data_IF_729405495350
#
_entry.id   IF_729405495350
#
_cell.length_a   1.000
_cell.length_b   1.000
_cell.length_c   1.000
_cell.angle_alpha   90.00
_cell.angle_beta   90.00
_cell.angle_gamma   90.00
#
_symmetry.space_group_name_H-M   'P 1'
#
loop_
_entity.id
_entity.type
_entity.pdbx_description
1 polymer ?
#
# COMPACT_ATOMS: atom_id res chain seq x y z
N UNK A 1 9.93 5.90 53.59
CA UNK A 1 10.63 7.56 52.71
C UNK A 1 11.22 7.77 53.98
N UNK A 2 12.41 8.26 53.66
CA UNK A 2 13.22 9.31 54.63
C UNK A 2 12.76 10.72 54.73
N UNK A 3 12.09 11.26 55.80
CA UNK A 3 11.47 12.64 55.77
C UNK A 3 13.06 13.24 56.23
N UNK A 4 13.72 14.60 55.48
CA UNK A 4 14.56 14.77 55.40
C UNK A 4 14.16 16.51 55.57
N UNK A 5 13.16 16.52 56.16
CA UNK A 5 12.78 17.89 57.36
C UNK A 5 11.44 17.79 57.78
N UNK A 6 11.67 17.79 59.06
CA UNK A 6 10.31 18.02 60.02
C UNK A 6 9.74 19.11 60.03
N UNK A 7 8.29 18.76 59.84
CA UNK A 7 7.55 19.92 60.17
C UNK A 7 7.52 20.87 61.62
N UNK A 8 8.07 21.82 61.64
CA UNK A 8 8.23 22.66 62.94
C UNK A 8 6.95 23.44 62.88
N UNK A 9 6.06 23.25 63.97
CA UNK A 9 4.94 24.09 64.11
C UNK A 9 5.49 24.87 65.62
N UNK A 10 5.71 26.24 65.40
CA UNK A 10 5.78 27.57 66.03
C UNK A 10 4.45 27.60 66.95
N UNK A 11 4.14 27.41 68.09
CA UNK A 11 3.05 27.92 68.90
C UNK A 11 3.96 29.02 69.98
N UNK A 12 2.90 30.07 70.43
CA UNK A 12 3.15 30.78 70.75
C UNK A 12 2.16 31.19 72.26
N UNK A 13 2.43 30.87 73.52
CA UNK A 13 2.17 30.74 74.50
C UNK A 13 2.81 31.71 75.61
N UNK A 14 2.28 32.63 75.64
CA UNK A 14 2.28 33.44 77.11
C UNK A 14 3.56 34.79 76.51
N UNK A 15 3.83 34.92 75.42
CA UNK A 15 4.86 36.23 74.94
C UNK A 15 6.29 35.06 74.53
N UNK A 16 6.66 33.86 74.87
CA UNK A 16 7.24 33.02 74.78
C UNK A 16 7.22 32.27 73.27
N UNK A 17 7.55 32.42 71.95
CA UNK A 17 7.89 30.91 70.98
C UNK A 17 8.59 29.96 71.25
N UNK A 18 8.06 29.12 71.39
CA UNK A 18 8.48 27.55 71.05
C UNK A 18 8.62 26.95 69.88
N UNK A 19 9.24 26.15 69.60
CA UNK A 19 9.56 25.68 68.32
C UNK A 19 9.36 24.05 68.74
N UNK A 20 8.22 23.57 68.63
CA UNK A 20 8.18 22.53 68.03
C UNK A 20 8.07 20.96 67.16
N UNK A 21 9.58 20.31 66.93
CA UNK A 21 9.00 19.48 65.91
C UNK A 21 8.68 18.16 65.93
N UNK A 22 7.59 18.19 65.06
CA UNK A 22 6.89 16.75 65.57
C UNK A 22 7.15 15.88 63.76
N UNK A 23 7.16 14.63 64.26
CA UNK A 23 7.55 13.57 63.56
C UNK A 23 8.93 12.58 63.63
N UNK A 24 8.63 11.71 63.29
CA UNK A 24 9.60 10.16 62.82
C UNK A 24 11.00 10.61 62.51
N UNK A 25 11.51 10.22 63.04
CA UNK A 25 12.38 11.03 61.30
C UNK A 25 12.74 9.74 60.77
N UNK A 26 12.16 8.48 60.83
CA UNK A 26 12.19 7.33 59.67
C UNK A 26 10.78 7.20 59.83
N UNK A 27 10.04 6.63 58.97
CA UNK A 27 8.92 5.86 58.82
C UNK A 27 8.91 4.79 57.64
N UNK A 28 9.03 3.50 58.38
CA UNK A 28 9.23 2.18 57.34
C UNK A 28 7.94 1.68 57.47
N UNK A 29 7.26 1.78 55.99
CA UNK A 29 6.16 1.05 55.79
C UNK A 29 6.17 -0.52 55.01
N UNK A 30 5.69 -1.40 55.06
CA UNK A 30 5.79 -2.56 54.05
C UNK A 30 5.08 -3.05 54.11
N UNK A 31 4.09 -3.33 52.93
CA UNK A 31 2.97 -4.11 53.01
C UNK A 31 2.70 -5.23 51.68
N UNK A 32 2.28 -6.09 52.08
CA UNK A 32 2.19 -7.83 51.23
C UNK A 32 0.35 -7.28 51.00
N UNK A 33 0.22 -7.18 49.68
CA UNK A 33 -1.30 -7.01 49.60
C UNK A 33 -1.67 -8.32 48.46
N UNK A 34 -2.54 -9.33 48.50
CA UNK A 34 -2.73 -10.61 47.77
C UNK A 34 -4.44 -10.50 47.52
N UNK A 35 -4.64 -9.95 46.46
CA UNK A 35 -5.89 -9.95 45.72
C UNK A 35 -6.35 -11.30 44.96
N UNK A 36 -7.30 -11.86 45.57
CA UNK A 36 -7.98 -13.36 45.10
C UNK A 36 -8.97 -13.21 44.56
N UNK A 37 -9.19 -13.34 43.26
CA UNK A 37 -10.76 -12.80 42.73
C UNK A 37 -11.88 -14.29 43.40
N UNK A 38 -12.52 -14.59 44.11
CA UNK A 38 -13.19 -15.47 44.29
C UNK A 38 -14.49 -15.81 43.45
N UNK A 39 -14.86 -14.50 42.94
CA UNK A 39 -15.88 -14.55 42.03
C UNK A 39 -15.93 -13.66 41.24
N UNK A 40 -15.52 -13.37 39.67
CA UNK A 40 -15.32 -12.51 38.97
C UNK A 40 -15.53 -12.61 37.51
N UNK A 41 -17.35 -12.78 37.69
CA UNK A 41 -18.26 -13.16 35.91
C UNK A 41 -17.41 -12.27 34.62
N UNK A 42 -16.70 -11.04 35.13
CA UNK A 42 -16.48 -10.16 33.86
C UNK A 42 -14.79 -11.34 33.88
N UNK A 43 -13.94 -11.76 34.36
CA UNK A 43 -12.88 -12.73 34.29
C UNK A 43 -13.19 -13.61 33.04
N UNK A 44 -14.41 -14.66 33.63
CA UNK A 44 -15.01 -15.21 32.43
C UNK A 44 -15.74 -14.85 31.22
N UNK A 45 -16.36 -13.66 31.86
CA UNK A 45 -16.27 -12.86 30.33
C UNK A 45 -15.60 -12.54 29.27
N UNK A 46 -14.43 -12.34 29.76
CA UNK A 46 -13.37 -12.03 28.96
C UNK A 46 -12.66 -13.07 28.54
N UNK A 47 -11.98 -14.26 29.03
CA UNK A 47 -12.35 -15.66 28.38
C UNK A 47 -12.92 -16.04 27.20
N UNK A 48 -13.94 -16.24 26.96
CA UNK A 48 -14.80 -16.35 25.90
C UNK A 48 -15.01 -15.51 24.57
N UNK A 49 -14.36 -13.76 25.38
CA UNK A 49 -14.42 -12.87 24.39
C UNK A 49 -13.01 -13.30 23.70
N UNK A 50 -11.74 -13.77 24.47
CA UNK A 50 -10.91 -14.02 23.87
C UNK A 50 -10.72 -15.17 22.94
N UNK A 51 -11.67 -16.23 22.79
CA UNK A 51 -11.82 -17.30 21.76
C UNK A 51 -12.30 -16.87 20.99
N UNK A 52 -14.02 -16.20 20.93
CA UNK A 52 -14.30 -15.30 19.94
C UNK A 52 -13.16 -14.50 19.15
N UNK A 53 -12.35 -13.79 19.93
CA UNK A 53 -11.25 -12.81 18.81
C UNK A 53 -10.04 -13.50 17.99
N UNK A 54 -10.10 -15.02 18.62
CA UNK A 54 -8.89 -15.97 17.94
C UNK A 54 -10.06 -16.43 16.54
N UNK A 55 -10.98 -16.38 17.01
CA UNK A 55 -11.78 -17.55 15.11
C UNK A 55 -12.08 -15.67 14.79
N UNK A 56 -11.89 -14.32 14.87
CA UNK A 56 -12.27 -13.50 14.24
C UNK A 56 -10.54 -13.19 13.56
N UNK A 57 -9.58 -13.95 14.25
CA UNK A 57 -8.24 -13.41 13.63
C UNK A 57 -8.14 -14.58 12.56
N UNK A 58 -8.61 -16.46 12.82
CA UNK A 58 -8.46 -16.59 11.59
C UNK A 58 -9.22 -16.68 10.70
N UNK A 59 -10.52 -16.07 10.55
CA UNK A 59 -11.45 -15.19 9.26
C UNK A 59 -10.90 -14.24 8.86
N UNK A 60 -10.11 -13.07 9.56
CA UNK A 60 -9.34 -11.90 8.64
C UNK A 60 -7.98 -12.43 8.18
N UNK A 61 -7.57 -13.36 8.56
CA UNK A 61 -6.14 -13.92 7.95
C UNK A 61 -6.71 -14.58 6.60
N UNK A 62 -7.78 -15.56 6.65
CA UNK A 62 -8.41 -16.30 5.36
C UNK A 62 -8.57 -14.78 4.47
N UNK A 63 -9.61 -14.00 4.69
CA UNK A 63 -9.78 -13.23 4.15
C UNK A 63 -9.02 -12.10 3.78
N UNK A 64 -8.00 -11.82 4.16
CA UNK A 64 -6.60 -11.52 3.31
C UNK A 64 -5.52 -12.34 2.51
N UNK A 65 -6.27 -13.21 2.72
CA UNK A 65 -5.41 -13.94 1.58
C UNK A 65 -6.32 -14.23 0.48
N UNK A 66 -7.51 -14.56 0.72
CA UNK A 66 -8.17 -14.03 -0.58
C UNK A 66 -8.11 -12.62 -0.98
N UNK A 67 -7.91 -11.85 -0.74
CA UNK A 67 -8.12 -10.12 -0.95
C UNK A 67 -6.47 -10.24 -1.53
N UNK A 68 -5.64 -10.62 -0.96
CA UNK A 68 -4.10 -10.68 -1.87
C UNK A 68 -4.16 -11.43 -2.93
N UNK A 69 -4.41 -12.99 -3.52
CA UNK A 69 -5.13 -13.67 -4.14
C UNK A 69 -5.65 -12.48 -5.51
N UNK A 70 -6.84 -11.86 -5.32
CA UNK A 70 -7.34 -10.91 -5.91
C UNK A 70 -6.54 -9.73 -6.68
N UNK A 71 -6.17 -9.47 -5.70
CA UNK A 71 -5.40 -8.08 -6.03
C UNK A 71 -4.11 -8.22 -6.72
N UNK A 72 -3.44 -9.73 -6.59
CA UNK A 72 -2.63 -10.23 -7.47
C UNK A 72 -3.09 -10.66 -8.94
N UNK A 73 -4.66 -11.37 -8.84
CA UNK A 73 -4.67 -12.13 -10.44
C UNK A 73 -4.86 -10.42 -11.26
N UNK A 74 -5.82 -9.31 -10.13
CA UNK A 74 -6.12 -8.39 -11.04
C UNK A 74 -4.69 -7.79 -11.69
N UNK A 75 -3.78 -6.93 -11.00
CA UNK A 75 -2.73 -6.63 -11.39
C UNK A 75 -1.65 -7.33 -12.54
N UNK A 76 -2.63 -8.89 -12.91
CA UNK A 76 -2.08 -9.83 -13.55
C UNK A 76 -2.27 -9.57 -14.87
N UNK A 77 -4.44 -9.71 -14.70
CA UNK A 77 -5.07 -9.01 -15.94
C UNK A 77 -4.21 -7.48 -16.91
N UNK A 78 -4.36 -6.51 -15.68
CA UNK A 78 -3.70 -5.04 -15.59
C UNK A 78 -2.72 -5.21 -16.67
N UNK A 79 -1.20 -5.94 -16.47
CA UNK A 79 -0.51 -5.82 -16.62
C UNK A 79 -0.72 -7.06 -18.18
N UNK A 80 -1.18 -7.86 -18.60
CA UNK A 80 -1.57 -8.18 -20.00
C UNK A 80 -2.63 -7.02 -20.50
N UNK A 81 -3.47 -6.82 -20.07
CA UNK A 81 -4.11 -5.34 -21.01
C UNK A 81 -3.05 -4.15 -21.76
N UNK A 82 -1.89 -3.98 -20.44
CA UNK A 82 -1.01 -3.01 -20.80
C UNK A 82 -0.13 -3.40 -21.78
N UNK A 83 -0.25 -4.38 -22.35
CA UNK A 83 0.96 -5.49 -23.03
C UNK A 83 -0.01 -4.90 -24.34
N UNK A 84 -0.97 -5.68 -24.10
CA UNK A 84 -2.21 -5.73 -25.59
C UNK A 84 -2.11 -4.43 -25.82
N UNK A 85 -2.29 -3.47 -25.20
CA UNK A 85 -2.66 -1.86 -25.80
C UNK A 85 -1.26 -1.29 -26.37
N UNK A 86 -0.01 -1.74 -25.93
CA UNK A 86 1.14 -1.33 -26.42
C UNK A 86 1.37 -1.96 -27.54
N UNK A 87 1.35 -3.67 -27.87
CA UNK A 87 1.10 -4.15 -29.31
C UNK A 87 0.18 -3.39 -29.96
N UNK A 88 -1.00 -3.02 -29.98
CA UNK A 88 -1.75 -2.71 -31.13
C UNK A 88 -1.35 -1.09 -31.65
N UNK A 89 -1.02 -0.21 -30.56
CA UNK A 89 -0.23 1.27 -30.74
C UNK A 89 1.01 1.09 -31.59
N UNK A 90 1.74 -0.02 -31.18
CA UNK A 90 2.99 -0.36 -32.10
C UNK A 90 2.93 -0.68 -33.34
N UNK A 91 1.83 -1.85 -33.61
CA UNK A 91 1.08 -2.37 -34.53
C UNK A 91 0.52 -0.84 -35.38
N UNK A 92 0.13 0.18 -34.75
CA UNK A 92 -0.49 0.90 -35.64
C UNK A 92 0.77 2.44 -35.74
N UNK A 93 1.18 2.45 -35.01
CA UNK A 93 2.75 3.28 -35.58
C UNK A 93 3.42 2.84 -36.60
N UNK A 94 3.29 1.31 -36.88
CA UNK A 94 3.93 0.84 -37.83
C UNK A 94 3.31 1.13 -39.45
N UNK A 95 2.14 1.08 -38.87
CA UNK A 95 1.26 0.92 -40.25
C UNK A 95 1.09 2.70 -40.65
N UNK A 96 1.16 3.76 -39.79
CA UNK A 96 1.46 4.69 -39.80
C UNK A 96 2.74 5.26 -41.04
N UNK A 97 3.93 4.98 -40.08
CA UNK A 97 5.14 5.51 -41.06
C UNK A 97 5.38 4.32 -42.03
N UNK A 98 4.97 3.09 -42.23
CA UNK A 98 4.84 2.50 -44.09
C UNK A 98 4.13 3.17 -44.75
N UNK A 99 2.90 3.42 -44.40
CA UNK A 99 1.59 5.05 -45.12
C UNK A 99 2.42 5.97 -45.27
N UNK A 100 3.28 6.77 -44.74
CA UNK A 100 3.95 7.48 -45.06
C UNK A 100 5.14 7.47 -45.99
N UNK A 101 6.43 6.47 -45.92
CA UNK A 101 7.29 6.23 -46.57
C UNK A 101 6.75 5.94 -47.85
N UNK A 102 5.13 5.53 -48.15
CA UNK A 102 4.80 5.24 -49.45
C UNK A 102 4.62 6.74 -50.04
N UNK A 103 3.85 7.41 -48.74
CA UNK A 103 3.35 8.63 -49.86
C UNK A 103 4.42 9.67 -49.83
N UNK A 104 5.50 9.52 -48.84
CA UNK A 104 6.80 10.29 -49.74
C UNK A 104 7.44 9.86 -50.48
N UNK A 105 7.64 8.80 -51.37
CA UNK A 105 7.82 8.13 -52.41
C UNK A 105 6.76 8.79 -53.87
N UNK A 106 5.54 8.82 -53.12
CA UNK A 106 4.69 9.54 -54.34
C UNK A 106 4.99 10.66 -54.32
N UNK A 107 5.49 11.46 -53.67
CA UNK A 107 5.72 12.46 -53.32
C UNK A 107 6.79 13.56 -54.50
N UNK A 108 7.64 12.53 -54.31
CA UNK A 108 9.02 12.90 -55.18
C UNK A 108 8.56 12.18 -56.42
N UNK A 109 7.52 11.47 -56.51
CA UNK A 109 7.19 11.33 -58.31
C UNK A 109 6.11 11.92 -59.12
N UNK A 110 6.03 13.40 -57.85
CA UNK A 110 4.92 13.97 -58.59
C UNK A 110 3.69 13.62 -58.42
N UNK A 111 3.27 12.72 -57.73
CA UNK A 111 1.61 11.75 -57.64
C UNK A 111 1.04 12.29 -56.80
N UNK A 112 1.49 13.02 -55.43
CA UNK A 112 0.42 13.12 -54.39
C UNK A 112 0.91 15.30 -54.18
N UNK A 113 0.19 15.47 -53.56
CA UNK A 113 0.49 16.93 -53.13
C UNK A 113 1.36 17.17 -51.81
N UNK A 114 1.86 18.17 -51.41
CA UNK A 114 2.74 18.34 -50.60
C UNK A 114 2.08 18.53 -49.22
N UNK A 115 0.67 18.57 -49.00
CA UNK A 115 -0.69 18.30 -47.99
C UNK A 115 -0.66 17.26 -47.74
N UNK A 116 -0.78 16.44 -49.04
CA UNK A 116 -1.35 14.66 -48.40
C UNK A 116 0.50 14.22 -47.66
N UNK A 117 1.58 14.78 -47.79
CA UNK A 117 2.92 14.20 -47.59
C UNK A 117 3.05 15.04 -45.81
N UNK A 118 2.30 16.13 -45.75
CA UNK A 118 2.10 16.85 -44.40
C UNK A 118 1.88 16.57 -43.28
N UNK A 119 0.31 15.50 -44.14
CA UNK A 119 -0.85 14.91 -43.30
C UNK A 119 -0.48 13.87 -42.62
N UNK A 120 0.20 12.67 -43.75
CA UNK A 120 0.66 11.69 -43.46
C UNK A 120 1.70 11.76 -42.60
N UNK A 121 2.85 12.29 -42.15
CA UNK A 121 3.79 13.08 -41.40
C UNK A 121 3.09 13.54 -39.61
N UNK A 122 2.23 14.25 -39.94
CA UNK A 122 1.39 14.66 -38.50
C UNK A 122 0.72 13.24 -38.21
N UNK A 123 0.32 12.68 -38.88
CA UNK A 123 -0.60 11.00 -38.03
C UNK A 123 0.48 10.19 -37.84
N UNK A 124 1.73 10.16 -38.30
CA UNK A 124 2.52 9.19 -37.06
C UNK A 124 3.60 10.11 -36.06
N UNK A 125 3.16 11.31 -36.56
CA UNK A 125 3.76 12.04 -34.87
C UNK A 125 2.68 12.29 -33.79
N UNK A 126 1.50 12.36 -34.38
CA UNK A 126 0.56 12.03 -33.36
C UNK A 126 0.56 10.80 -32.36
N UNK A 127 0.63 9.77 -33.28
CA UNK A 127 0.51 8.17 -32.13
C UNK A 127 1.93 8.09 -31.71
N UNK A 128 3.46 8.84 -31.86
CA UNK A 128 4.25 8.69 -30.93
C UNK A 128 3.84 8.79 -29.70
N UNK A 129 3.80 10.43 -28.72
CA UNK A 129 2.94 10.10 -27.70
C UNK A 129 2.53 9.20 -26.97
N UNK A 130 1.36 8.69 -27.66
CA UNK A 130 0.72 7.61 -27.43
C UNK A 130 1.23 6.49 -26.71
N UNK A 131 2.12 5.62 -28.10
CA UNK A 131 3.00 4.49 -27.90
C UNK A 131 4.16 4.61 -26.67
N UNK A 132 4.68 6.04 -26.57
CA UNK A 132 5.76 5.74 -25.58
C UNK A 132 4.98 5.93 -24.16
N UNK A 133 3.45 6.61 -23.98
CA UNK A 133 2.67 6.52 -22.82
C UNK A 133 2.00 4.87 -22.73
N UNK A 134 2.13 4.05 -23.49
CA UNK A 134 1.61 2.58 -23.32
C UNK A 134 2.55 1.83 -23.09
N UNK A 135 3.98 2.52 -23.56
CA UNK A 135 5.12 1.93 -22.86
C UNK A 135 5.21 1.79 -21.08
N UNK A 136 4.97 3.19 -21.45
CA UNK A 136 5.10 3.76 -19.28
C UNK A 136 3.97 3.00 -18.77
N UNK A 137 3.38 2.64 -19.32
CA UNK A 137 2.18 1.58 -18.90
C UNK A 137 2.19 -0.03 -18.18
N UNK A 138 2.73 -0.52 -19.74
CA UNK A 138 3.37 -1.50 -19.30
C UNK A 138 4.54 -1.53 -17.87
N UNK A 139 5.34 -0.67 -18.09
CA UNK A 139 6.54 -0.63 -16.99
C UNK A 139 5.89 -0.41 -15.51
N UNK A 140 5.12 0.20 -15.50
CA UNK A 140 4.59 0.52 -14.04
C UNK A 140 3.70 -0.27 -13.89
N UNK A 141 2.70 -0.93 -14.83
CA UNK A 141 2.09 -2.38 -14.43
C UNK A 141 2.75 -3.47 -14.40
N UNK A 142 3.94 -3.86 -14.52
CA UNK A 142 4.83 -4.64 -14.58
C UNK A 142 5.70 -4.62 -12.74
N UNK A 143 5.58 -3.13 -12.33
CA UNK A 143 6.55 -2.82 -11.61
C UNK A 143 5.30 -3.24 -9.90
N UNK A 144 3.96 -2.75 -10.30
CA UNK A 144 2.83 -3.01 -9.28
C UNK A 144 2.90 -4.59 -8.92
N UNK A 145 2.78 -5.15 -10.02
CA UNK A 145 3.02 -6.58 -10.02
C UNK A 145 4.08 -7.38 -9.16
N UNK A 146 4.99 -6.67 -9.64
CA UNK A 146 6.32 -7.42 -8.45
C UNK A 146 6.33 -6.67 -7.09
N UNK A 147 5.63 -5.38 -6.66
CA UNK A 147 5.68 -5.07 -5.64
C UNK A 147 4.48 -6.18 -4.60
N UNK A 148 3.71 -6.33 -5.04
CA UNK A 148 2.19 -7.68 -4.77
C UNK A 148 2.73 -8.88 -4.62
N UNK A 149 3.87 -9.29 -5.59
CA UNK A 149 4.63 -10.32 -5.45
C UNK A 149 5.75 -10.71 -4.44
N UNK A 150 6.16 -9.00 -4.23
CA UNK A 150 7.33 -9.39 -2.77
C UNK A 150 8.54 -9.67 -3.44
N UNK A 151 8.89 -9.85 -4.92
CA UNK A 151 10.00 -9.64 -5.27
C UNK A 151 10.92 -8.53 -5.17
N UNK A 152 12.13 -8.53 -4.58
CA UNK A 152 12.89 -8.21 -4.62
C UNK A 152 14.39 -8.10 -5.55
N UNK A 153 14.96 -6.76 -6.14
CA UNK A 153 15.85 -6.72 -7.04
C UNK A 153 15.10 -6.46 -8.41
N UNK A 154 15.38 -6.14 -9.63
CA UNK A 154 15.09 -5.39 -11.03
C UNK A 154 14.98 -6.86 -11.72
N UNK A 155 13.75 -7.34 -11.34
CA UNK A 155 13.84 -8.16 -12.77
C UNK A 155 12.54 -7.57 -13.30
N UNK A 156 12.67 -7.90 -14.55
CA UNK A 156 11.66 -7.80 -15.78
C UNK A 156 10.55 -8.48 -15.72
N UNK A 157 9.50 -8.20 -14.57
CA UNK A 157 8.31 -9.32 -15.19
C UNK A 157 7.55 -8.87 -16.36
N UNK A 158 7.24 -9.69 -17.30
CA UNK A 158 6.58 -9.84 -18.12
C UNK A 158 5.85 -11.19 -18.23
N UNK A 159 4.37 -11.00 -17.85
CA UNK A 159 3.65 -11.91 -18.30
C UNK A 159 3.38 -12.61 -19.64
N UNK A 160 3.40 -13.72 -19.44
CA UNK A 160 3.25 -14.68 -20.57
C UNK A 160 1.87 -14.73 -20.83
N UNK A 161 1.34 -14.58 -22.38
CA UNK A 161 -0.17 -14.80 -22.93
C UNK A 161 -0.71 -13.50 -23.40
N UNK A 162 -2.09 -13.91 -24.22
CA UNK A 162 -2.60 -12.93 -24.27
C UNK A 162 -3.69 -12.76 -23.68
N UNK A 163 -4.83 -11.22 -23.46
CA UNK A 163 -6.03 -11.49 -22.77
C UNK A 163 -6.71 -12.36 -23.17
N UNK A 164 -6.82 -12.57 -24.91
CA UNK A 164 -7.77 -13.40 -25.64
C UNK A 164 -8.05 -14.85 -25.00
N UNK A 165 -6.19 -15.34 -24.27
CA UNK A 165 -6.53 -16.84 -24.16
C UNK A 165 -7.00 -17.23 -22.53
N UNK A 166 -7.26 -16.00 -22.00
CA UNK A 166 -7.88 -16.27 -20.87
C UNK A 166 -9.43 -15.76 -20.71
N UNK A 167 -10.14 -15.37 -22.28
CA UNK A 167 -11.53 -14.78 -22.36
C UNK A 167 -12.73 -16.03 -22.05
N UNK A 168 -11.97 -17.65 -22.77
CA UNK A 168 -12.85 -18.19 -21.98
C UNK A 168 -13.41 -18.77 -20.59
N UNK A 169 -12.14 -18.46 -19.70
CA UNK A 169 -12.00 -18.30 -18.35
C UNK A 169 -12.88 -17.15 -17.90
N UNK A 170 -13.04 -16.16 -18.01
CA UNK A 170 -13.90 -14.99 -17.80
C UNK A 170 -15.43 -15.35 -17.96
N UNK A 171 -15.99 -16.04 -18.53
CA UNK A 171 -16.90 -16.19 -19.33
C UNK A 171 -17.96 -16.59 -17.71
N UNK A 172 -19.15 -16.34 -16.91
CA UNK A 172 -19.95 -17.00 -15.91
C UNK A 172 -20.39 -18.48 -16.38
#
# INVERSE_FOLDING_TARGET
SRTLKKQTMVMEFGGQSTKIQMGTDNSYSAGLSINLPLFAPALYRSIRLTEADIELAVEKARASRIGMVNEVTKAFYQLLLAQDSYRVLQEAYAQAEANLRIVNERFTLGRVSEYDRIRADVQVRSLKPGLVSAGNGVALAGLQLRVLLGVAGDPIIAARGSLADYESAMKP
#
